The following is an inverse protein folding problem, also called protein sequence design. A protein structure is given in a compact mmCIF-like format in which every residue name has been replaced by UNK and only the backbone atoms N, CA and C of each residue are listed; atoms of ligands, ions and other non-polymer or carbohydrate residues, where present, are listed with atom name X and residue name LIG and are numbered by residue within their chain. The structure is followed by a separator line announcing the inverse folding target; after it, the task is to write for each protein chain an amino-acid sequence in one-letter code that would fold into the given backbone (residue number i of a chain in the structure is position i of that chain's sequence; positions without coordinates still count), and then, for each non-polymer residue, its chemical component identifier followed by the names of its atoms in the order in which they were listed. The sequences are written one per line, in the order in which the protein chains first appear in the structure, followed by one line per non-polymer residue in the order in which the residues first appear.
data_IF_778197011841
#
_entry.id   IF_778197011841
#
_cell.length_a   1.000
_cell.length_b   1.000
_cell.length_c   1.000
_cell.angle_alpha   90.00
_cell.angle_beta   90.00
_cell.angle_gamma   90.00
#
_symmetry.space_group_name_H-M   'P 1'
#
loop_
_entity.id
_entity.type
_entity.pdbx_description
1 polymer ?
#
# COMPACT_ATOMS: atom_id res chain seq x y z
N UNK A 1 3.63 26.68 -13.50
CA UNK A 1 4.04 26.48 -12.13
C UNK A 1 4.20 24.84 -11.95
N UNK A 2 5.44 24.67 -12.03
CA UNK A 2 5.70 23.31 -11.99
C UNK A 2 5.58 22.69 -10.90
N UNK A 3 4.59 21.76 -10.11
CA UNK A 3 4.27 21.71 -8.72
C UNK A 3 5.24 20.70 -8.56
N UNK A 4 6.56 20.09 -7.99
CA UNK A 4 6.78 18.91 -7.71
C UNK A 4 5.88 18.22 -6.97
N UNK A 5 5.29 17.16 -7.56
CA UNK A 5 4.01 16.13 -7.12
C UNK A 5 5.20 15.32 -5.83
N UNK A 6 4.80 15.20 -4.57
CA UNK A 6 5.40 14.40 -3.45
C UNK A 6 4.36 12.79 -3.02
N UNK A 7 5.00 12.54 -2.59
CA UNK A 7 4.44 11.18 -1.90
C UNK A 7 4.93 10.71 -0.29
N UNK A 8 4.26 9.94 0.53
CA UNK A 8 4.56 9.83 1.56
C UNK A 8 4.01 8.63 1.89
N UNK A 9 4.35 7.07 1.98
CA UNK A 9 3.76 6.66 2.68
C UNK A 9 4.35 4.86 2.78
N UNK A 10 3.92 3.95 2.88
CA UNK A 10 5.10 2.33 3.18
C UNK A 10 4.65 1.50 2.34
N UNK A 11 6.19 1.36 1.72
CA UNK A 11 6.54 0.19 0.93
C UNK A 11 5.25 -0.98 1.40
N UNK A 12 4.55 -1.28 0.37
CA UNK A 12 3.84 -2.73 0.33
C UNK A 12 4.34 -4.18 -0.53
N UNK A 13 4.74 -3.22 -1.68
CA UNK A 13 5.50 -4.11 -2.77
C UNK A 13 6.39 -3.77 -3.93
N UNK A 14 7.44 -4.15 -4.08
CA UNK A 14 8.32 -4.18 -4.72
C UNK A 14 8.20 -5.37 -5.97
N UNK A 15 8.23 -5.40 -6.89
CA UNK A 15 8.34 -5.91 -8.14
C UNK A 15 9.14 -5.72 -9.63
N UNK A 16 9.56 -6.00 -10.49
CA UNK A 16 10.40 -6.08 -11.23
C UNK A 16 8.77 -5.52 -12.46
N UNK A 17 9.08 -4.05 -13.13
CA UNK A 17 8.27 -3.68 -13.59
C UNK A 17 8.43 -3.25 -14.78
N UNK A 18 8.28 -2.46 -15.85
CA UNK A 18 8.87 -1.81 -17.05
C UNK A 18 8.11 -0.24 -17.30
N UNK A 19 9.12 0.91 -17.18
CA UNK A 19 8.22 2.50 -17.96
C UNK A 19 8.64 1.84 -19.38
N UNK A 20 7.65 2.65 -19.60
CA UNK A 20 7.73 1.85 -21.13
C UNK A 20 8.09 0.80 -21.30
N UNK A 21 9.45 0.73 -22.53
CA UNK A 21 10.35 -0.87 -22.55
C UNK A 21 11.42 -0.75 -21.62
N UNK A 22 11.62 0.15 -20.58
CA UNK A 22 12.94 0.01 -20.06
C UNK A 22 12.54 -0.94 -18.96
N UNK A 23 13.26 -2.03 -18.38
CA UNK A 23 13.15 -2.36 -16.71
C UNK A 23 13.03 -1.18 -16.19
N UNK A 24 12.61 -1.03 -14.96
CA UNK A 24 12.28 -0.84 -13.68
C UNK A 24 12.00 -1.63 -12.48
N UNK A 25 12.08 -1.03 -11.38
CA UNK A 25 11.74 -1.53 -10.35
C UNK A 25 10.63 -0.78 -10.03
N UNK A 26 9.19 -1.34 -9.81
CA UNK A 26 8.00 -0.97 -9.51
C UNK A 26 7.71 -1.12 -8.37
N UNK A 27 7.34 0.41 -7.25
CA UNK A 27 6.79 0.15 -5.74
C UNK A 27 5.92 0.59 -5.50
N UNK A 28 5.42 -0.22 -5.21
CA UNK A 28 3.47 0.01 -4.27
C UNK A 28 3.68 0.84 -2.92
N UNK A 29 3.46 2.07 -3.41
CA UNK A 29 3.54 2.95 -1.74
C UNK A 29 1.84 2.98 -1.37
N UNK A 30 1.66 2.29 0.09
CA UNK A 30 0.31 2.64 0.79
C UNK A 30 0.62 3.95 1.77
N UNK A 31 -0.73 4.72 1.79
CA UNK A 31 -0.45 5.98 2.50
C UNK A 31 -1.13 5.06 3.93
N UNK A 32 -1.33 6.40 4.81
CA UNK A 32 -1.45 5.94 6.32
C UNK A 32 -3.07 5.79 6.36
N UNK A 33 -3.79 6.29 4.99
CA UNK A 33 -5.46 6.20 5.05
C UNK A 33 -5.52 4.86 3.74
N UNK A 34 -4.90 4.36 4.01
CA UNK A 34 -4.56 2.96 2.81
C UNK A 34 -5.18 2.74 1.17
N UNK A 35 -4.62 4.26 0.92
CA UNK A 35 -4.50 4.23 -0.26
C UNK A 35 -3.44 3.95 -0.92
N UNK A 36 -3.64 3.08 -2.47
CA UNK A 36 -2.04 2.63 -2.82
C UNK A 36 -1.82 3.38 -4.27
N UNK A 37 -0.34 3.41 -4.32
CA UNK A 37 0.07 3.80 -5.62
C UNK A 37 1.08 3.12 -6.08
N UNK A 38 1.21 2.97 -7.23
CA UNK A 38 1.90 2.53 -8.37
C UNK A 38 3.49 3.59 -8.46
N UNK A 39 4.77 3.41 -8.12
CA UNK A 39 5.90 4.19 -8.16
C UNK A 39 6.66 3.40 -9.16
N UNK A 40 8.20 3.82 -10.04
CA UNK A 40 8.78 3.76 -10.87
C UNK A 40 9.90 4.39 -10.53
N UNK A 41 10.92 3.52 -10.24
CA UNK A 41 12.13 4.04 -9.05
C UNK A 41 13.44 3.18 -10.26
N UNK A 42 14.13 4.21 -11.06
CA UNK A 42 15.24 3.68 -11.99
C UNK A 42 15.83 3.19 -11.10
N UNK A 43 16.58 4.02 -10.29
CA UNK A 43 17.93 3.11 -9.09
C UNK A 43 17.46 3.49 -7.61
N UNK A 44 16.97 1.85 -7.29
CA UNK A 44 16.44 2.03 -6.17
C UNK A 44 17.11 1.59 -5.20
N UNK A 45 17.70 2.38 -4.08
CA UNK A 45 18.78 2.06 -2.88
C UNK A 45 18.42 0.95 -2.08
N UNK A 46 19.71 0.99 -1.91
CA UNK A 46 20.14 -0.40 -1.46
C UNK A 46 18.99 -1.08 -0.04
N UNK A 47 18.72 0.22 0.41
CA UNK A 47 17.84 0.09 1.98
C UNK A 47 16.24 0.11 1.58
N UNK A 48 16.27 -0.10 0.15
CA UNK A 48 14.73 -0.15 -0.28
C UNK A 48 13.43 -1.70 -0.02
N UNK A 49 13.22 -2.28 0.86
CA UNK A 49 12.48 -3.41 1.19
C UNK A 49 11.22 -2.94 1.47
N UNK A 50 10.35 -4.54 1.41
CA UNK A 50 8.79 -4.08 2.10
C UNK A 50 8.61 -3.77 3.06
N UNK A 51 7.95 -2.77 3.93
CA UNK A 51 7.31 -2.56 5.24
C UNK A 51 8.02 -1.22 5.39
N UNK A 52 9.25 -0.80 4.68
CA UNK A 52 10.01 0.37 4.64
C UNK A 52 8.65 1.93 4.79
N UNK A 53 9.04 2.59 5.60
CA UNK A 53 8.28 4.12 5.10
C UNK A 53 9.21 5.24 4.14
N UNK A 54 8.33 5.76 3.36
CA UNK A 54 9.32 6.40 2.37
C UNK A 54 8.48 7.92 2.25
N UNK A 55 9.36 8.81 1.85
CA UNK A 55 8.72 9.83 1.35
C UNK A 55 9.72 10.61 0.55
N UNK A 56 9.10 11.06 -0.89
CA UNK A 56 9.72 11.38 -2.35
C UNK A 56 9.13 12.42 -3.07
N UNK A 57 9.41 12.68 -4.24
CA UNK A 57 9.03 13.31 -5.16
C UNK A 57 9.27 12.49 -6.15
N UNK A 58 7.79 12.62 -6.89
CA UNK A 58 7.85 12.21 -8.45
C UNK A 58 7.21 13.24 -9.53
N UNK A 59 7.46 12.52 -10.82
CA UNK A 59 6.65 13.08 -11.62
C UNK A 59 6.21 11.72 -12.73
N UNK A 60 5.08 12.83 -13.43
CA UNK A 60 4.16 11.58 -14.06
C UNK A 60 4.81 11.71 -15.76
N UNK A 61 5.86 10.89 -15.64
CA UNK A 61 6.18 10.46 -17.46
C UNK A 61 4.52 9.72 -18.54
N UNK A 62 4.60 10.48 -19.69
CA UNK A 62 4.11 9.66 -20.51
C UNK A 62 5.08 8.79 -21.40
N UNK A 63 4.46 7.09 -21.00
CA UNK A 63 4.94 6.43 -22.05
C UNK A 63 4.51 5.46 -23.29
N UNK A 64 4.66 5.11 -23.81
CA UNK A 64 4.20 3.86 -24.97
C UNK A 64 2.99 3.18 -24.04
N UNK A 65 3.19 2.65 -22.55
CA UNK A 65 1.90 2.03 -21.98
C UNK A 65 1.18 2.67 -20.75
N UNK A 66 1.29 3.62 -21.07
CA UNK A 66 0.88 5.13 -20.19
C UNK A 66 1.10 5.86 -19.56
N UNK A 67 0.60 6.45 -18.78
CA UNK A 67 1.30 7.61 -17.77
C UNK A 67 1.53 6.76 -16.74
N UNK A 68 2.85 6.89 -16.05
CA UNK A 68 3.97 6.63 -14.82
C UNK A 68 4.15 7.34 -13.91
N UNK A 69 4.46 7.42 -13.21
CA UNK A 69 5.05 7.71 -11.62
C UNK A 69 6.70 7.63 -11.25
N UNK A 70 7.06 8.45 -12.04
CA UNK A 70 8.85 8.22 -11.88
C UNK A 70 9.27 9.03 -10.69
N UNK A 71 9.82 7.90 -10.05
CA UNK A 71 10.66 8.64 -8.41
C UNK A 71 11.50 9.65 -9.09
N UNK A 72 11.94 10.86 -8.71
CA UNK A 72 12.82 11.60 -8.29
C UNK A 72 13.80 11.88 -7.57
N UNK A 73 13.22 11.90 -6.64
CA UNK A 73 13.90 11.77 -5.10
C UNK A 73 12.80 10.51 -4.52
N UNK A 74 14.21 10.05 -3.41
CA UNK A 74 12.76 9.17 -2.07
C UNK A 74 14.14 8.69 -1.27
N UNK A 75 13.16 9.04 -0.06
CA UNK A 75 14.13 8.95 0.91
C UNK A 75 13.85 7.81 2.03
N UNK A 76 14.03 7.29 3.03
CA UNK A 76 13.57 6.36 3.93
C UNK A 76 13.27 7.51 4.58
N UNK A 77 12.02 7.38 5.79
CA UNK A 77 11.82 8.03 6.82
C UNK A 77 11.66 7.25 8.12
N UNK A 78 12.65 7.64 9.08
CA UNK A 78 13.17 7.06 10.21
C UNK A 78 12.09 7.73 11.25
N UNK A 79 11.15 8.81 11.25
CA UNK A 79 10.51 9.52 12.00
C UNK A 79 9.46 8.93 12.13
N UNK A 80 9.13 7.98 12.81
CA UNK A 80 8.14 7.38 13.57
C UNK A 80 7.74 5.79 13.31
N UNK A 81 7.85 4.97 14.19
CA UNK A 81 7.83 3.76 14.74
C UNK A 81 7.02 2.94 13.76
N UNK A 82 8.08 2.09 13.32
CA UNK A 82 7.53 0.79 12.34
C UNK A 82 6.35 0.64 12.64
N UNK A 83 5.49 0.37 11.71
CA UNK A 83 4.07 0.20 11.88
C UNK A 83 4.11 -1.47 12.05
N UNK A 84 4.39 -2.11 13.40
CA UNK A 84 3.80 -3.28 13.64
C UNK A 84 2.67 -3.57 12.99
N UNK A 85 2.72 -4.62 12.18
CA UNK A 85 1.47 -5.37 11.28
C UNK A 85 0.79 -5.56 13.12
N UNK A 86 -0.23 -5.02 13.48
CA UNK A 86 -0.53 -4.75 14.65
C UNK A 86 -1.78 -6.61 14.69
N UNK A 87 -1.14 -7.17 15.27
CA UNK A 87 -2.19 -8.59 14.80
C UNK A 87 -3.40 -8.37 15.24
N UNK A 88 -4.00 -8.45 14.57
CA UNK A 88 -5.47 -8.14 14.99
C UNK A 88 -6.32 -9.29 15.06
N UNK A 89 -6.80 -9.67 16.04
CA UNK A 89 -8.06 -10.45 16.71
C UNK A 89 -9.22 -10.26 15.82
N UNK A 90 -9.44 -11.31 14.59
CA UNK A 90 -11.06 -11.01 14.20
C UNK A 90 -11.71 -12.03 14.52
N UNK A 91 -12.88 -11.08 15.52
CA UNK A 91 -13.73 -11.48 16.34
C UNK A 91 -15.07 -11.79 15.67
N UNK A 92 -15.22 -10.90 14.55
CA UNK A 92 -16.60 -10.71 13.84
C UNK A 92 -16.52 -10.45 12.64
N UNK A 93 -17.13 -11.09 11.79
CA UNK A 93 -17.25 -10.48 10.75
C UNK A 93 -18.76 -10.69 9.66
N UNK A 94 -19.47 -9.76 8.88
CA UNK A 94 -20.50 -9.30 8.77
C UNK A 94 -20.69 -9.38 7.49
N UNK A 95 -21.11 -10.10 6.72
CA UNK A 95 -21.34 -10.15 5.16
C UNK A 95 -23.26 -9.83 4.88
N UNK A 96 -23.53 -8.24 5.03
CA UNK A 96 -24.56 -8.00 4.57
C UNK A 96 -25.02 -8.55 3.30
N UNK A 97 -26.39 -8.75 3.28
CA UNK A 97 -26.82 -9.18 1.50
C UNK A 97 -26.95 -8.28 0.57
N UNK A 98 -26.84 -6.81 0.58
CA UNK A 98 -26.19 -5.23 0.41
C UNK A 98 -25.75 -4.81 1.24
N UNK A 99 -24.73 -4.18 0.66
CA UNK A 99 -23.57 -3.37 1.16
C UNK A 99 -22.08 -3.81 1.42
N UNK A 100 -20.85 -3.30 2.39
CA UNK A 100 -19.53 -3.48 2.60
C UNK A 100 -19.39 -4.55 3.23
N UNK A 101 -18.61 -5.24 3.28
CA UNK A 101 -18.10 -5.99 4.19
C UNK A 101 -18.05 -5.69 5.70
N UNK A 102 -18.40 -6.00 6.87
CA UNK A 102 -18.04 -5.22 8.14
C UNK A 102 -16.80 -6.47 8.62
N UNK A 103 -15.49 -6.10 9.27
CA UNK A 103 -14.75 -6.79 10.17
C UNK A 103 -14.83 -6.01 11.58
N UNK A 104 -14.62 -6.71 12.89
CA UNK A 104 -14.63 -6.30 13.53
C UNK A 104 -13.74 -7.40 14.23
N UNK A 105 -13.16 -6.54 15.57
CA UNK A 105 -11.19 -7.23 16.34
C UNK A 105 -11.41 -6.58 17.12
N UNK A 106 -10.41 -6.92 17.89
CA UNK A 106 -9.30 -5.93 18.40
C UNK A 106 -7.91 -6.42 18.15
N UNK A 107 -7.35 -5.31 18.23
CA UNK A 107 -5.88 -5.10 18.34
C UNK A 107 -4.92 -5.62 19.55
N UNK A 108 -3.55 -5.86 19.13
CA UNK A 108 -3.40 -6.37 20.05
C UNK A 108 -2.68 -5.29 21.47
N UNK A 109 -3.18 -4.26 21.15
CA UNK A 109 -3.13 -3.93 22.31
C UNK A 109 -4.42 -3.32 23.10
N UNK A 110 -5.68 -4.36 23.08
CA UNK A 110 -6.68 -4.52 23.56
C UNK A 110 -7.79 -3.65 22.76
N UNK A 111 -7.65 -2.84 21.91
CA UNK A 111 -8.44 -1.59 21.57
C UNK A 111 -9.78 -2.66 20.35
N UNK A 112 -10.86 -2.43 20.25
CA UNK A 112 -11.71 -2.72 19.46
C UNK A 112 -11.95 -2.15 18.60
N UNK A 113 -11.86 -2.45 17.29
CA UNK A 113 -11.79 -1.59 15.97
C UNK A 113 -13.05 -2.42 15.23
N UNK A 114 -14.08 -1.37 14.40
CA UNK A 114 -15.03 -1.58 13.31
C UNK A 114 -14.50 -1.14 12.13
N UNK A 115 -14.14 -2.32 10.70
CA UNK A 115 -14.08 -1.72 9.38
C UNK A 115 -15.02 -2.01 8.42
N UNK A 116 -14.92 -1.28 7.47
CA UNK A 116 -15.95 -1.53 6.32
C UNK A 116 -15.16 -1.57 5.06
N UNK A 117 -14.94 -3.58 4.52
CA UNK A 117 -14.07 -3.62 3.32
C UNK A 117 -14.70 -4.12 2.14
N UNK A 118 -14.45 -3.11 0.97
CA UNK A 118 -15.08 -3.23 -0.31
C UNK A 118 -14.41 -4.52 -1.30
N UNK A 119 -12.86 -4.19 -0.72
CA UNK A 119 -12.29 -5.13 -1.89
C UNK A 119 -12.61 -6.72 -1.92
N UNK A 120 -12.68 -6.94 -2.86
CA UNK A 120 -13.36 -7.82 -3.18
C UNK A 120 -12.79 -9.46 -3.06
N UNK A 121 -11.13 -8.81 -3.36
CA UNK A 121 -10.18 -10.31 -3.08
C UNK A 121 -9.80 -10.57 -1.71
N UNK A 122 -10.13 -9.78 -0.64
CA UNK A 122 -10.15 -9.47 0.58
C UNK A 122 -11.38 -9.99 1.17
N UNK A 123 -12.27 -10.37 0.78
CA UNK A 123 -13.91 -10.48 1.16
C UNK A 123 -13.90 -12.24 0.86
N UNK A 124 -13.43 -12.28 -0.61
CA UNK A 124 -13.37 -13.94 -0.62
C UNK A 124 -12.04 -14.42 0.63
N UNK A 125 -11.19 -13.96 0.37
CA UNK A 125 -10.40 -14.64 1.42
C UNK A 125 -11.08 -14.37 3.08
N UNK A 126 -11.69 -13.78 3.59
CA UNK A 126 -12.17 -13.27 4.72
C UNK A 126 -13.53 -14.83 4.79
N UNK A 127 -14.13 -15.11 3.54
CA UNK A 127 -15.08 -15.99 3.36
C UNK A 127 -14.61 -17.32 3.35
N UNK A 128 -13.19 -17.18 3.23
CA UNK A 128 -12.52 -18.92 3.25
C UNK A 128 -12.23 -18.90 4.37
N UNK A 129 -11.61 -18.33 5.20
CA UNK A 129 -11.01 -18.54 6.58
C UNK A 129 -11.48 -18.71 7.28
N UNK A 130 -12.95 -18.32 7.57
CA UNK A 130 -14.11 -18.64 8.72
C UNK A 130 -14.92 -20.02 8.18
N UNK A 131 -14.46 -20.60 7.32
CA UNK A 131 -15.13 -21.74 6.86
C UNK A 131 -14.10 -22.72 7.39
N UNK A 132 -12.80 -22.73 7.80
CA UNK A 132 -12.27 -23.59 8.64
C UNK A 132 -12.93 -23.84 10.11
#
# INVERSE_FOLDING_TARGET
MNGTATFRGTVTKIALGRLGELPAVRVTVTTPEGKSADYYVADPPDWLEVGVRVEGSFREAITTRGVRRVVDSMRRTDAGQAFELEEVEIRQVTFPPHGLTIVEGVTGDGRVFSVTVDDPEVVEELRRGLRR
#
